data_IF_751962574988
#
_entry.id   IF_751962574988
#
_cell.length_a   1.000
_cell.length_b   1.000
_cell.length_c   1.000
_cell.angle_alpha   90.00
_cell.angle_beta   90.00
_cell.angle_gamma   90.00
#
_symmetry.space_group_name_H-M   'P 1'
#
loop_
_entity.id
_entity.type
_entity.pdbx_description
1 polymer ?
#
# COMPACT_ATOMS: atom_id res chain seq x y z
N UNK A 1 -9.89 -11.28 -14.41
CA UNK A 1 -9.07 -10.32 -13.31
C UNK A 1 -9.77 -10.31 -12.61
N UNK A 2 -8.97 -10.09 -11.38
CA UNK A 2 -9.19 -10.31 -9.92
C UNK A 2 -9.20 -9.05 -9.62
N UNK A 3 -10.05 -8.17 -8.71
CA UNK A 3 -9.46 -7.02 -8.27
C UNK A 3 -9.32 -6.79 -6.55
N UNK A 4 -7.70 -6.78 -6.18
CA UNK A 4 -7.73 -6.88 -4.40
C UNK A 4 -7.82 -5.46 -3.96
N UNK A 5 -8.75 -4.99 -3.22
CA UNK A 5 -8.42 -3.89 -2.20
C UNK A 5 -7.06 -4.35 -1.19
N UNK A 6 -6.17 -3.33 -1.40
CA UNK A 6 -4.77 -3.68 -0.46
C UNK A 6 -5.81 -2.46 0.92
N UNK A 7 -5.97 -2.99 1.96
CA UNK A 7 -5.99 -2.12 3.46
C UNK A 7 -5.21 -2.15 4.51
N UNK A 8 -5.07 -1.08 5.23
CA UNK A 8 -3.69 -1.18 6.19
C UNK A 8 -4.43 -0.67 7.72
N UNK A 9 -3.77 -0.97 8.39
CA UNK A 9 -4.10 -0.92 9.63
C UNK A 9 -2.23 -0.76 10.55
N UNK A 10 -2.60 -0.31 11.83
CA UNK A 10 -1.25 0.30 12.67
C UNK A 10 -2.11 1.02 14.00
N UNK A 11 -1.32 0.97 14.75
CA UNK A 11 -1.68 1.23 16.10
C UNK A 11 -0.97 2.76 16.46
N UNK A 12 -1.64 3.76 15.96
CA UNK A 12 -1.96 5.29 16.09
C UNK A 12 -2.05 5.36 17.56
N UNK A 13 -0.58 6.27 17.92
CA UNK A 13 -0.51 6.81 19.39
C UNK A 13 -0.66 8.39 19.46
N UNK A 14 -1.45 9.35 19.57
CA UNK A 14 -1.73 10.63 19.33
C UNK A 14 -1.54 11.22 18.22
N UNK A 15 -1.64 10.24 17.28
CA UNK A 15 -1.65 10.16 15.69
C UNK A 15 -3.02 10.00 14.94
N UNK A 16 -3.14 10.80 13.75
CA UNK A 16 -4.23 10.19 13.04
C UNK A 16 -3.86 10.49 11.54
N UNK A 17 -4.91 10.13 10.64
CA UNK A 17 -4.63 10.23 9.33
C UNK A 17 -3.66 9.66 8.35
N UNK A 18 -3.11 8.65 8.72
CA UNK A 18 -2.01 8.00 8.19
C UNK A 18 -2.27 7.38 6.94
N UNK A 19 -1.50 8.21 5.64
CA UNK A 19 -1.90 7.97 4.27
C UNK A 19 -0.29 8.11 3.59
N UNK A 20 -0.34 7.89 2.41
CA UNK A 20 0.33 8.78 1.57
C UNK A 20 0.60 10.15 1.80
N UNK A 21 2.00 10.20 1.59
CA UNK A 21 2.33 11.70 1.07
C UNK A 21 1.52 12.80 0.54
N UNK A 22 1.42 12.31 -0.86
CA UNK A 22 0.50 13.10 -1.92
C UNK A 22 -1.07 12.64 -1.81
N UNK A 23 -1.19 11.98 -0.80
CA UNK A 23 -2.72 11.17 -0.25
C UNK A 23 -3.04 9.76 -1.63
N UNK A 24 -4.12 9.17 -1.11
CA UNK A 24 -3.62 7.71 -1.39
C UNK A 24 -3.91 7.93 -3.01
N UNK A 25 -4.23 8.97 -3.68
CA UNK A 25 -4.14 8.62 -4.96
C UNK A 25 -3.04 9.08 -5.92
N UNK A 26 -1.68 9.44 -4.69
CA UNK A 26 -0.60 9.69 -5.12
C UNK A 26 0.02 9.11 -6.19
N UNK A 27 -0.32 9.62 -7.54
CA UNK A 27 0.42 9.00 -8.68
C UNK A 27 1.95 8.46 -8.23
N UNK A 28 2.79 9.08 -7.36
CA UNK A 28 4.52 9.01 -7.06
C UNK A 28 4.37 7.83 -6.09
N UNK A 29 3.67 7.39 -5.37
CA UNK A 29 3.69 6.86 -4.22
C UNK A 29 4.04 5.12 -4.97
N UNK A 30 5.18 4.61 -3.80
CA UNK A 30 5.10 3.28 -4.25
C UNK A 30 4.59 1.57 -3.77
N UNK A 31 3.86 1.05 -4.14
CA UNK A 31 3.04 0.44 -3.70
C UNK A 31 4.37 -1.10 -3.67
N UNK A 32 4.78 -1.09 -2.50
CA UNK A 32 5.34 -2.43 -2.18
C UNK A 32 4.98 -4.17 -1.94
N UNK A 33 4.97 -5.30 -3.05
CA UNK A 33 4.26 -6.05 -2.24
C UNK A 33 4.68 -7.59 -3.14
N UNK A 34 4.56 -9.35 -2.54
CA UNK A 34 4.61 -10.11 -3.03
C UNK A 34 3.94 -10.53 -3.53
N UNK A 35 4.00 -10.76 -5.01
CA UNK A 35 2.89 -11.82 -5.69
C UNK A 35 3.54 -13.28 -6.01
N UNK A 36 2.00 -13.78 -5.81
CA UNK A 36 1.98 -15.24 -5.81
C UNK A 36 1.24 -15.67 -7.57
N UNK A 37 2.39 -16.56 -8.41
CA UNK A 37 1.76 -17.03 -9.53
C UNK A 37 0.55 -17.93 -9.69
N UNK A 38 -1.04 -17.32 -9.81
CA UNK A 38 -1.63 -18.21 -10.23
C UNK A 38 -1.75 -19.54 -10.68
N UNK A 39 -0.42 -19.42 -11.61
CA UNK A 39 -1.03 -20.78 -13.12
C UNK A 39 0.54 -21.38 -11.76
N UNK A 40 1.61 -21.42 -11.18
CA UNK A 40 2.37 -22.70 -10.46
C UNK A 40 2.65 -22.31 -9.75
N UNK A 41 2.10 -21.00 -8.73
CA UNK A 41 2.32 -21.13 -7.14
C UNK A 41 3.50 -20.26 -6.78
N UNK A 42 4.46 -20.09 -7.73
CA UNK A 42 5.50 -19.45 -7.37
C UNK A 42 5.27 -18.46 -7.16
N UNK A 43 5.88 -17.39 -5.69
CA UNK A 43 5.86 -17.05 -4.82
C UNK A 43 7.21 -15.81 -5.50
N UNK A 44 6.79 -14.59 -5.77
CA UNK A 44 8.15 -13.73 -6.29
C UNK A 44 9.30 -13.33 -5.36
N UNK A 45 10.57 -13.46 -6.02
CA UNK A 45 11.51 -13.86 -5.18
C UNK A 45 12.06 -12.57 -4.57
N UNK A 46 11.42 -11.61 -4.91
CA UNK A 46 11.70 -10.21 -4.16
C UNK A 46 10.45 -9.26 -4.34
N UNK A 47 10.04 -8.44 -3.94
CA UNK A 47 8.78 -7.63 -3.75
C UNK A 47 9.10 -6.73 -5.05
N UNK A 48 7.67 -7.05 -5.60
CA UNK A 48 7.58 -6.42 -6.54
C UNK A 48 7.04 -4.72 -6.60
N UNK A 49 7.41 -3.91 -6.99
CA UNK A 49 7.20 -2.03 -6.83
C UNK A 49 6.42 -1.77 -7.87
N UNK A 50 5.36 -0.99 -7.57
CA UNK A 50 4.16 -0.42 -8.64
C UNK A 50 3.68 1.16 -7.95
N UNK A 51 3.60 1.74 -8.76
CA UNK A 51 3.31 3.35 -8.70
C UNK A 51 1.65 3.36 -9.67
N UNK A 52 0.83 4.68 -9.10
CA UNK A 52 -0.30 4.59 -9.82
C UNK A 52 0.06 5.52 -11.35
N UNK A 53 1.74 5.92 -11.07
CA UNK A 53 1.58 6.76 -11.75
C UNK A 53 2.36 6.27 -13.41
N UNK A 54 3.37 4.67 -12.82
CA UNK A 54 3.67 3.68 -13.67
C UNK A 54 2.77 3.31 -14.74
N UNK A 55 3.13 3.20 -16.00
CA UNK A 55 2.33 3.00 -17.80
C UNK A 55 2.77 2.28 -18.59
N UNK A 56 2.78 0.85 -18.95
CA UNK A 56 3.51 0.18 -19.26
C UNK A 56 2.46 -0.23 -20.70
N UNK A 57 2.95 -0.97 -21.57
CA UNK A 57 1.95 -1.64 -22.77
C UNK A 57 1.53 -3.09 -22.14
N UNK A 58 0.39 -2.99 -22.38
CA UNK A 58 -0.03 -4.85 -22.78
C UNK A 58 1.08 -5.61 -23.65
N UNK A 59 1.52 -6.62 -22.67
CA UNK A 59 2.06 -7.83 -24.01
C UNK A 59 0.81 -8.49 -24.88
N UNK A 60 -0.07 -8.05 -24.92
CA UNK A 60 -1.02 -8.84 -25.96
C UNK A 60 -1.98 -7.74 -26.06
N UNK A 61 -2.77 -7.20 -27.13
CA UNK A 61 -3.56 -6.17 -27.55
C UNK A 61 -3.50 -5.03 -27.50
N UNK A 62 -4.71 -4.11 -27.28
CA UNK A 62 -4.61 -2.11 -27.16
C UNK A 62 -4.40 -1.69 -26.14
N UNK A 63 -3.71 -1.56 -25.36
CA UNK A 63 -4.02 -0.84 -24.10
C UNK A 63 -2.41 -0.81 -22.68
N UNK A 64 -2.33 -0.60 -21.73
CA UNK A 64 -1.37 0.15 -21.19
C UNK A 64 -2.42 -0.42 -19.41
N UNK A 65 -0.94 -0.48 -18.67
CA UNK A 65 -1.39 -1.02 -17.40
C UNK A 65 -0.02 -0.69 -16.54
N UNK A 66 -0.07 -0.82 -14.99
CA UNK A 66 1.37 -0.35 -14.26
C UNK A 66 2.31 -1.17 -14.50
N UNK A 67 2.12 -2.74 -14.39
CA UNK A 67 3.04 -3.28 -14.04
C UNK A 67 2.77 -4.56 -14.90
N UNK A 68 3.65 -5.04 -15.64
CA UNK A 68 4.20 -6.35 -16.51
C UNK A 68 5.12 -7.10 -15.86
N UNK A 69 4.89 -8.65 -15.39
CA UNK A 69 5.92 -9.46 -14.68
C UNK A 69 5.88 -10.74 -15.36
N UNK A 70 6.92 -11.31 -15.62
CA UNK A 70 7.03 -12.28 -16.23
C UNK A 70 7.59 -13.54 -14.79
N UNK A 71 6.25 -14.51 -14.53
CA UNK A 71 6.60 -15.17 -13.66
C UNK A 71 8.49 -16.11 -14.02
N UNK A 72 9.09 -16.02 -12.78
CA UNK A 72 10.56 -16.32 -13.29
C UNK A 72 10.62 -18.11 -13.24
N UNK A 73 9.59 -19.17 -12.79
CA UNK A 73 9.50 -20.07 -12.52
C UNK A 73 8.48 -20.90 -14.13
N UNK A 74 7.62 -20.43 -14.49
CA UNK A 74 6.55 -20.87 -15.47
C UNK A 74 6.75 -19.85 -16.78
N UNK A 75 7.74 -18.62 -16.89
CA UNK A 75 7.44 -17.83 -17.96
C UNK A 75 6.21 -17.33 -18.69
N UNK A 76 5.16 -17.23 -17.65
CA UNK A 76 3.91 -16.47 -17.67
C UNK A 76 4.07 -15.35 -17.85
N UNK A 77 3.33 -14.66 -18.34
CA UNK A 77 3.38 -12.85 -18.07
C UNK A 77 2.19 -12.17 -17.09
N UNK A 78 1.74 -11.78 -15.91
CA UNK A 78 1.03 -11.51 -15.82
C UNK A 78 1.01 -9.69 -15.42
N UNK A 79 -0.18 -9.32 -15.03
CA UNK A 79 -0.37 -7.69 -14.81
C UNK A 79 -0.88 -7.22 -13.39
N UNK A 80 -0.43 -5.76 -13.38
CA UNK A 80 -0.97 -5.33 -12.18
C UNK A 80 -1.55 -4.16 -12.55
N UNK A 81 -3.00 -3.62 -12.42
CA UNK A 81 -3.27 -2.14 -12.84
C UNK A 81 -4.06 -1.48 -11.26
N UNK A 82 -2.95 -0.62 -11.23
CA UNK A 82 -3.44 0.39 -9.88
C UNK A 82 -5.06 1.39 -10.47
N UNK A 83 -6.04 1.14 -9.50
CA UNK A 83 -7.14 1.60 -10.03
C UNK A 83 -7.33 3.08 -8.52
N UNK A 84 -7.07 4.27 -8.55
CA UNK A 84 -7.52 5.40 -8.05
C UNK A 84 -8.73 5.61 -6.92
N UNK A 85 -9.11 6.22 -6.06
CA UNK A 85 -10.48 6.45 -5.80
C UNK A 85 -10.90 5.34 -4.56
N UNK A 86 -10.13 4.82 -4.20
CA UNK A 86 -10.36 3.79 -3.17
C UNK A 86 -10.49 4.36 -1.76
N UNK A 87 -8.55 4.74 -1.56
CA UNK A 87 -8.43 5.21 -0.76
C UNK A 87 -8.60 5.91 0.25
N UNK A 88 -8.66 5.75 1.43
CA UNK A 88 -8.67 6.90 2.73
C UNK A 88 -7.78 6.57 3.75
N UNK A 89 -7.35 7.86 4.50
CA UNK A 89 -6.25 7.86 5.69
C UNK A 89 -6.25 6.84 6.64
N UNK A 90 -5.83 6.08 7.14
CA UNK A 90 -6.26 5.71 8.47
C UNK A 90 -6.72 6.78 9.83
N UNK A 91 -7.25 6.34 10.30
CA UNK A 91 -7.75 7.45 11.52
C UNK A 91 -7.51 6.79 12.43
N UNK A 92 -7.32 7.87 13.67
CA UNK A 92 -7.43 7.39 15.31
C UNK A 92 -8.39 6.08 15.65
N UNK A 93 -9.07 6.65 15.14
CA UNK A 93 -10.64 5.70 15.35
C UNK A 93 -10.80 4.49 15.08
N UNK A 94 -10.11 4.46 13.49
CA UNK A 94 -10.09 2.96 12.80
C UNK A 94 -8.69 2.54 13.92
N UNK A 95 -7.75 3.12 13.72
CA UNK A 95 -6.85 2.55 14.67
C UNK A 95 -7.26 1.76 16.26
N UNK A 96 -8.02 2.71 16.54
CA UNK A 96 -8.13 2.06 18.17
C UNK A 96 -9.43 1.13 18.27
N UNK A 97 -10.28 1.22 16.85
CA UNK A 97 -11.18 -0.27 16.71
C UNK A 97 -10.89 -1.40 15.87
N UNK A 98 -9.42 -1.26 15.92
CA UNK A 98 -8.54 -2.34 15.32
C UNK A 98 -8.84 -2.46 13.62
N UNK A 99 -9.82 -1.08 12.98
CA UNK A 99 -10.36 -1.48 11.57
C UNK A 99 -9.45 -1.30 10.46
N UNK A 100 -9.51 -1.65 9.35
CA UNK A 100 -8.52 -1.80 8.51
C UNK A 100 -9.29 -0.75 7.35
N UNK A 101 -8.29 0.30 7.58
CA UNK A 101 -8.65 1.49 6.33
C UNK A 101 -8.30 0.91 4.82
N UNK A 102 -9.17 1.35 3.51
CA UNK A 102 -9.04 1.17 2.38
C UNK A 102 -7.78 1.76 1.67
N UNK A 103 -6.80 1.58 1.18
CA UNK A 103 -5.76 2.56 0.55
C UNK A 103 -5.22 2.08 -0.81
N UNK A 104 -5.53 1.33 -1.67
CA UNK A 104 -5.80 1.06 -3.17
C UNK A 104 -5.93 -0.02 -3.44
N UNK A 105 -6.84 -0.07 -4.51
CA UNK A 105 -7.23 -1.09 -5.37
C UNK A 105 -6.59 -1.51 -6.32
N UNK A 106 -5.88 -2.78 -6.66
CA UNK A 106 -4.76 -3.56 -7.67
C UNK A 106 -5.90 -4.43 -8.30
N UNK A 107 -6.27 -4.48 -9.86
CA UNK A 107 -7.06 -5.55 -11.18
C UNK A 107 -5.48 -6.06 -11.53
N UNK A 108 -5.36 -7.62 -10.82
CA UNK A 108 -4.06 -8.23 -11.18
C UNK A 108 -5.01 -9.23 -12.01
N UNK A 109 -4.16 -9.77 -12.82
CA UNK A 109 -4.06 -10.71 -13.82
C UNK A 109 -2.86 -12.07 -13.98
N UNK A 110 -3.01 -13.39 -13.70
CA UNK A 110 -2.13 -14.11 -13.37
C UNK A 110 -1.16 -14.11 -12.01
N UNK A 111 -1.01 -12.87 -11.11
CA UNK A 111 -0.61 -12.86 -9.86
C UNK A 111 -2.21 -12.33 -8.56
N UNK A 112 -1.67 -13.04 -7.78
CA UNK A 112 -2.15 -13.08 -6.71
C UNK A 112 -1.30 -12.04 -5.46
N UNK A 113 -1.41 -10.90 -5.44
CA UNK A 113 -0.88 -10.11 -4.01
C UNK A 113 -0.80 -11.21 -2.47
N UNK A 114 0.39 -11.08 -2.08
CA UNK A 114 -0.16 -12.20 -0.99
C UNK A 114 0.55 -10.90 0.29
N UNK A 115 1.49 -10.04 0.71
CA UNK A 115 1.89 -9.46 1.07
C UNK A 115 2.24 -8.18 0.86
N UNK A 116 2.28 -7.11 2.05
CA UNK A 116 3.05 -5.53 1.61
C UNK A 116 3.49 -5.65 2.67
N UNK A 117 4.87 -4.87 1.75
CA UNK A 117 5.98 -4.02 2.77
C UNK A 117 5.67 -2.51 3.01
N UNK A 118 5.55 -2.15 3.92
CA UNK A 118 5.75 -0.87 3.97
C UNK A 118 7.01 -0.20 3.89
N UNK A 119 6.89 1.14 3.01
CA UNK A 119 8.23 1.45 2.87
C UNK A 119 8.04 3.06 3.45
N UNK A 120 8.38 3.86 2.48
CA UNK A 120 8.85 5.02 2.97
C UNK A 120 7.42 6.14 2.39
N UNK A 121 7.47 7.77 2.13
CA UNK A 121 6.76 8.61 1.66
C UNK A 121 5.11 8.17 2.30
N UNK A 122 5.24 8.12 3.52
CA UNK A 122 4.28 8.45 4.35
C UNK A 122 3.90 9.83 4.76
N UNK A 123 2.54 10.16 5.44
CA UNK A 123 2.50 11.37 6.45
C UNK A 123 1.76 11.11 7.34
N UNK A 124 1.40 11.96 8.68
CA UNK A 124 0.42 11.21 9.48
C UNK A 124 0.61 12.80 10.09
N UNK A 125 -0.66 12.84 11.14
CA UNK A 125 -1.18 14.01 11.59
C UNK A 125 -1.16 13.62 13.09
N UNK A 126 -0.64 14.77 13.86
CA UNK A 126 -0.90 14.97 15.74
C UNK A 126 -2.16 15.14 15.91
N UNK A 127 -2.92 14.68 17.16
CA UNK A 127 -4.39 15.13 17.30
C UNK A 127 -4.56 16.92 17.24
N UNK A 128 -3.01 17.45 17.52
CA UNK A 128 -3.18 19.21 17.30
C UNK A 128 -3.05 19.53 16.14
N UNK A 129 -2.70 18.99 15.14
CA UNK A 129 -2.54 19.17 13.69
C UNK A 129 -1.38 19.20 13.46
N UNK A 130 0.00 18.87 14.27
CA UNK A 130 1.34 18.68 13.70
C UNK A 130 1.35 17.76 12.56
N UNK A 131 2.17 18.07 11.58
CA UNK A 131 2.24 17.13 10.44
C UNK A 131 3.37 16.82 10.65
N UNK A 132 3.61 15.21 10.21
CA UNK A 132 4.66 14.45 9.55
C UNK A 132 4.91 14.18 8.67
N UNK A 133 5.62 14.47 7.80
CA UNK A 133 6.46 14.38 6.48
C UNK A 133 7.31 13.44 6.04
N UNK A 134 7.27 12.27 5.21
CA UNK A 134 8.41 11.91 4.35
C UNK A 134 8.85 10.33 5.52
N UNK A 135 7.29 9.86 6.53
CA UNK A 135 7.74 9.02 7.24
C UNK A 135 7.98 7.91 7.18
N UNK A 136 9.02 6.98 7.09
CA UNK A 136 9.79 6.00 7.11
C UNK A 136 9.01 4.88 7.66
N UNK A 137 8.34 3.98 6.86
CA UNK A 137 7.49 2.61 7.77
C UNK A 137 8.40 1.33 7.30
N UNK A 138 9.64 1.29 6.82
CA UNK A 138 10.77 0.42 6.46
C UNK A 138 10.81 -0.47 7.36
N UNK A 139 11.05 0.24 8.77
CA UNK A 139 11.43 -0.49 10.13
C UNK A 139 10.33 -1.02 10.75
N UNK A 140 8.54 -0.80 10.19
CA UNK A 140 8.05 -1.54 11.43
C UNK A 140 7.09 -0.74 12.37
N UNK A 141 7.88 0.61 12.03
CA UNK A 141 7.91 1.58 13.77
C UNK A 141 7.44 3.06 13.42
N UNK A 142 7.22 4.43 14.02
CA UNK A 142 7.67 5.65 13.66
C UNK A 142 7.56 6.48 15.11
N UNK A 143 8.61 6.78 15.32
CA UNK A 143 8.23 7.26 17.09
C UNK A 143 8.79 9.25 16.70
N UNK A 144 8.09 10.13 17.21
CA UNK A 144 8.57 11.30 17.06
C UNK A 144 8.31 12.06 18.52
N UNK A 145 8.48 13.76 18.79
CA UNK A 145 7.72 14.25 19.62
C UNK A 145 6.90 15.74 18.88
N UNK A 146 5.53 15.71 19.58
CA UNK A 146 4.80 16.45 18.97
C UNK A 146 5.47 17.93 20.03
N UNK A 147 6.00 19.21 19.41
CA UNK A 147 5.95 20.15 20.34
C UNK A 147 5.00 21.40 20.82
N UNK A 148 4.11 20.77 19.83
CA UNK A 148 2.48 21.48 19.97
C UNK A 148 1.81 20.94 21.13
N UNK A 149 1.80 19.79 20.55
CA UNK A 149 0.73 18.96 21.93
C UNK A 149 1.85 18.93 23.17
N UNK A 150 2.74 18.95 23.15
CA UNK A 150 3.77 18.52 24.75
C UNK A 150 3.87 16.47 24.80
N UNK A 151 3.73 15.70 23.61
CA UNK A 151 3.81 14.38 24.07
C UNK A 151 4.28 13.87 22.36
N UNK A 152 4.64 12.43 23.26
CA UNK A 152 5.56 11.56 22.55
C UNK A 152 4.13 11.11 21.45
N UNK A 153 4.41 10.95 19.75
CA UNK A 153 3.78 10.04 18.91
C UNK A 153 4.23 9.08 18.27
N UNK A 154 3.57 7.83 18.31
CA UNK A 154 3.87 6.71 17.59
C UNK A 154 3.31 5.84 16.74
N UNK A 155 3.91 5.52 15.63
CA UNK A 155 2.90 3.94 14.65
C UNK A 155 3.83 2.77 15.39
N UNK A 156 3.08 2.00 15.18
CA UNK A 156 3.71 0.37 15.24
C UNK A 156 2.44 -0.31 15.15
N UNK A 157 2.94 -1.60 14.88
CA UNK A 157 1.75 -3.11 14.85
C UNK A 157 1.26 -2.59 13.20
N UNK A 158 2.04 -2.20 12.18
CA UNK A 158 1.91 -2.44 11.08
C UNK A 158 1.19 -3.43 10.43
N UNK A 159 0.02 -3.37 10.13
CA UNK A 159 -0.66 -4.55 9.55
C UNK A 159 -1.65 -4.07 7.96
N UNK A 160 -1.37 -5.34 7.24
CA UNK A 160 -2.11 -5.36 5.92
C UNK A 160 -3.44 -6.48 5.34
N UNK A 161 -3.91 -6.07 4.50
CA UNK A 161 -4.76 -7.46 3.66
C UNK A 161 -4.85 -6.93 2.79
N UNK A 162 -5.38 -8.22 1.88
CA UNK A 162 -6.16 -7.39 0.84
C UNK A 162 -6.99 -8.65 0.33
N UNK A 163 -7.72 -7.72 0.72
CA UNK A 163 -9.55 -8.32 0.23
C UNK A 163 -10.12 -8.31 -1.19
N UNK A 164 -10.69 -9.68 -1.66
CA UNK A 164 -10.78 -9.29 -2.89
C UNK A 164 -12.27 -8.89 -3.19
N UNK A 165 -12.34 -8.07 -4.42
CA UNK A 165 -13.34 -7.56 -4.47
C UNK A 165 -14.03 -7.72 -5.67
N UNK A 166 -15.62 -7.97 -5.98
CA UNK A 166 -16.40 -8.39 -7.27
C UNK A 166 -17.00 -7.69 -7.67
#
# INVERSE_FOLDING_TARGET
>A
MVKFLLKIAADLQNLTNLQPQGGCDDPSFSYLFKLKCENCGEVSPRETCVSLGDTVPLPRGKGTTNLVQKCKLCSRDGTVTVIPGRGKPLTQEESEAENYAPLMLFECRGYEPIDYVFGGGWKVESLEGTKFEGVDLSGGDFADYDEEGEYDVKISNLRSTFDVVK
#
